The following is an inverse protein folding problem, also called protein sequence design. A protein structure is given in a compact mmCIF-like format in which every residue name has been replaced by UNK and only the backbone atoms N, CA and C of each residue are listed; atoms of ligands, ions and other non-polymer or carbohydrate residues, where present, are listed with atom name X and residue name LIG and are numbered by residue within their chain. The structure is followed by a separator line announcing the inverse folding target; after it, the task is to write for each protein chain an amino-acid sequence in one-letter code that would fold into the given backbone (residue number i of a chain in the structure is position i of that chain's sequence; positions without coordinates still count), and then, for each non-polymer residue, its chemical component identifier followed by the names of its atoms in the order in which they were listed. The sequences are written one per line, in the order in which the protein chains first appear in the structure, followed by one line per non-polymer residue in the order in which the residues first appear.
data_IF_414835701003
#
_entry.id   IF_414835701003
#
_cell.length_a   1.000
_cell.length_b   1.000
_cell.length_c   1.000
_cell.angle_alpha   90.00
_cell.angle_beta   90.00
_cell.angle_gamma   90.00
#
_symmetry.space_group_name_H-M   'P 1'
#
loop_
_entity.id
_entity.type
_entity.pdbx_description
1 polymer ?
#
# COMPACT_ATOMS: atom_id res chain seq x y z
N UNK A 1 24.68 -3.62 -7.02
CA UNK A 1 24.33 -3.93 -5.05
C UNK A 1 25.70 -5.18 -5.37
N UNK A 2 25.19 -6.53 -5.93
CA UNK A 2 26.32 -7.76 -5.39
C UNK A 2 27.76 -7.17 -6.08
N UNK A 3 27.80 -5.90 -6.74
CA UNK A 3 29.43 -6.10 -7.36
C UNK A 3 30.48 -5.53 -6.42
N UNK A 4 29.89 -4.78 -5.44
CA UNK A 4 30.80 -4.08 -4.20
C UNK A 4 30.40 -4.86 -3.15
N UNK A 5 31.23 -5.98 -2.55
CA UNK A 5 30.87 -6.76 -1.78
C UNK A 5 31.19 -6.10 -0.06
N UNK A 6 31.95 -5.33 -0.16
CA UNK A 6 31.90 -4.38 0.84
C UNK A 6 30.97 -3.58 1.47
N UNK A 7 30.57 -3.14 0.47
CA UNK A 7 28.87 -2.13 0.62
C UNK A 7 28.03 -2.94 1.40
N UNK A 8 27.01 -2.87 2.24
CA UNK A 8 26.32 -3.43 3.12
C UNK A 8 25.07 -2.72 2.51
N UNK A 9 24.08 -3.82 2.22
CA UNK A 9 22.87 -3.08 1.53
C UNK A 9 21.65 -3.48 2.41
N UNK A 10 20.76 -2.66 2.86
CA UNK A 10 19.62 -2.90 3.47
C UNK A 10 18.37 -3.20 2.21
N UNK A 11 17.25 -3.99 1.91
CA UNK A 11 16.76 -4.02 0.73
C UNK A 11 14.90 -3.96 1.65
N UNK A 12 14.48 -2.72 1.95
CA UNK A 12 13.24 -2.76 2.68
C UNK A 12 12.04 -3.05 1.78
N UNK A 13 11.18 -3.50 1.81
CA UNK A 13 10.15 -4.30 0.93
C UNK A 13 8.66 -4.02 1.64
N UNK A 14 8.11 -2.90 1.54
CA UNK A 14 7.06 -2.85 2.04
C UNK A 14 5.58 -3.68 1.20
N UNK A 15 4.94 -4.38 1.92
CA UNK A 15 3.73 -5.11 1.18
C UNK A 15 2.64 -5.07 2.23
N UNK A 16 2.25 -3.89 2.81
CA UNK A 16 1.23 -3.57 3.33
C UNK A 16 -0.27 -3.27 2.70
N UNK A 17 -0.13 -3.47 1.27
CA UNK A 17 -1.33 -3.82 0.58
C UNK A 17 -1.10 -4.91 -1.00
N UNK A 18 -0.57 -6.00 -0.33
CA UNK A 18 -0.58 -6.82 -1.15
C UNK A 18 -1.79 -7.42 -1.52
N UNK A 19 -2.16 -7.66 -0.32
CA UNK A 19 -3.40 -8.31 -0.62
C UNK A 19 -4.55 -7.82 -1.08
N UNK A 20 -4.44 -6.50 -2.24
CA UNK A 20 -5.53 -5.87 -2.75
C UNK A 20 -4.81 -5.74 -4.02
N UNK A 21 -4.35 -6.61 -4.73
CA UNK A 21 -4.10 -6.86 -6.04
C UNK A 21 -4.99 -8.10 -6.85
N UNK A 22 -5.11 -7.81 -7.96
CA UNK A 22 -6.10 -8.54 -8.94
C UNK A 22 -5.44 -10.07 -8.76
N UNK A 23 -4.28 -9.95 -9.21
CA UNK A 23 -3.60 -11.23 -9.38
C UNK A 23 -2.59 -11.99 -8.33
N UNK A 24 -3.37 -12.20 -6.97
CA UNK A 24 -2.22 -12.89 -5.99
C UNK A 24 -1.16 -13.48 -6.16
N UNK A 25 -0.85 -14.17 -7.28
CA UNK A 25 -0.12 -15.49 -7.44
C UNK A 25 1.12 -14.56 -8.03
N UNK A 26 0.61 -13.72 -9.09
CA UNK A 26 2.01 -13.00 -10.05
C UNK A 26 2.33 -11.98 -8.96
N UNK A 27 1.24 -11.03 -7.62
CA UNK A 27 2.48 -10.35 -7.47
C UNK A 27 2.90 -10.98 -6.51
N UNK A 28 3.18 -12.33 -5.88
CA UNK A 28 3.81 -12.82 -4.78
C UNK A 28 5.33 -13.32 -5.44
N UNK A 29 4.89 -13.16 -6.94
CA UNK A 29 6.40 -14.03 -7.44
C UNK A 29 7.61 -13.27 -7.16
N UNK A 30 7.54 -11.79 -6.89
CA UNK A 30 9.09 -11.44 -6.79
C UNK A 30 9.48 -11.63 -5.42
N UNK A 31 8.71 -12.70 -4.51
CA UNK A 31 9.40 -13.25 -3.25
C UNK A 31 10.64 -13.99 -3.62
N UNK A 32 10.41 -14.79 -4.71
CA UNK A 32 11.29 -16.01 -5.24
C UNK A 32 12.83 -15.03 -5.37
N UNK A 33 12.61 -13.90 -5.78
CA UNK A 33 14.14 -12.74 -6.07
C UNK A 33 14.75 -12.87 -4.75
N UNK A 34 14.06 -13.02 -3.84
CA UNK A 34 14.68 -12.53 -2.12
C UNK A 34 15.60 -13.76 -1.97
N UNK A 35 15.46 -14.68 -2.80
CA UNK A 35 16.45 -16.42 -2.01
C UNK A 35 17.73 -16.27 -3.01
N UNK A 36 18.69 -16.59 -2.07
CA UNK A 36 20.34 -16.89 -2.53
C UNK A 36 20.70 -15.34 -2.88
N UNK A 37 20.23 -14.65 -2.26
CA UNK A 37 21.33 -12.88 -2.53
C UNK A 37 22.55 -13.05 -1.55
N UNK A 38 23.74 -12.36 -2.13
CA UNK A 38 24.45 -12.22 -1.77
C UNK A 38 24.67 -11.51 -0.16
N UNK A 39 25.79 -12.58 0.51
CA UNK A 39 25.86 -12.09 2.30
C UNK A 39 25.74 -10.52 2.56
N UNK A 40 26.17 -10.03 1.43
CA UNK A 40 26.29 -7.91 2.03
C UNK A 40 24.55 -7.60 1.74
N UNK A 41 23.70 -8.42 1.75
CA UNK A 41 22.43 -8.04 0.99
C UNK A 41 21.53 -8.39 2.38
N UNK A 42 21.09 -7.46 3.00
CA UNK A 42 19.81 -8.04 4.00
C UNK A 42 18.28 -7.29 3.29
N UNK A 43 17.45 -8.15 3.27
CA UNK A 43 16.30 -8.19 2.54
C UNK A 43 15.30 -8.05 3.86
N UNK A 44 14.38 -7.13 4.33
CA UNK A 44 13.59 -6.83 5.23
C UNK A 44 12.06 -6.65 4.28
N UNK A 45 11.10 -7.58 4.61
CA UNK A 45 9.38 -7.80 4.70
C UNK A 45 8.57 -6.91 5.50
N UNK A 46 8.35 -5.94 5.49
CA UNK A 46 7.39 -5.12 6.21
C UNK A 46 6.42 -5.72 5.91
N UNK A 47 5.54 -6.53 6.62
CA UNK A 47 3.95 -6.99 6.68
C UNK A 47 3.23 -6.28 7.58
N UNK A 48 1.81 -6.09 7.05
CA UNK A 48 0.84 -5.35 8.25
C UNK A 48 -0.63 -6.04 8.02
N UNK A 49 -1.07 -6.16 8.94
CA UNK A 49 -2.99 -6.44 8.96
C UNK A 49 -3.42 -5.49 8.85
N UNK A 50 -3.12 -3.96 9.08
CA UNK A 50 -3.60 -2.78 8.61
C UNK A 50 -4.92 -2.87 7.60
N UNK A 51 -4.09 -3.40 6.30
CA UNK A 51 -5.12 -3.49 5.13
C UNK A 51 -5.53 -4.56 4.74
N UNK A 52 -4.39 -5.75 4.81
CA UNK A 52 -4.98 -7.38 4.07
C UNK A 52 -6.13 -8.08 4.90
N UNK A 53 -5.87 -7.52 6.23
CA UNK A 53 -7.17 -8.03 7.19
C UNK A 53 -8.23 -7.16 7.72
N UNK A 54 -7.99 -5.90 7.27
CA UNK A 54 -8.99 -4.62 7.46
C UNK A 54 -8.92 -4.28 8.90
N UNK A 55 -7.29 -5.05 9.45
CA UNK A 55 -7.66 -4.64 10.77
C UNK A 55 -6.48 -3.57 11.27
N UNK A 56 -6.83 -2.04 10.73
CA UNK A 56 -5.96 -1.07 10.95
C UNK A 56 -5.81 -0.21 12.03
N UNK A 57 -6.98 -0.26 13.37
CA UNK A 57 -6.90 0.16 14.14
C UNK A 57 -5.92 -1.21 15.59
N UNK A 58 -5.92 -2.03 15.13
CA UNK A 58 -5.01 -3.03 15.74
C UNK A 58 -3.63 -2.75 15.65
N UNK A 59 -2.79 -2.05 15.30
CA UNK A 59 -1.55 -1.72 15.21
C UNK A 59 -0.81 -3.71 15.10
N UNK A 60 -0.72 -4.13 14.50
CA UNK A 60 -0.41 -5.34 14.28
C UNK A 60 0.66 -5.31 12.86
N UNK A 61 1.79 -5.88 12.67
CA UNK A 61 2.51 -6.47 11.46
C UNK A 61 3.83 -7.27 11.97
N UNK A 62 4.79 -7.10 10.97
CA UNK A 62 5.84 -8.31 10.92
C UNK A 62 7.17 -7.56 10.21
N UNK A 63 8.14 -7.70 10.84
CA UNK A 63 8.95 -7.37 9.93
C UNK A 63 10.26 -9.01 9.78
N UNK A 64 10.16 -9.28 8.28
CA UNK A 64 10.12 -10.43 8.30
C UNK A 64 11.64 -10.31 7.48
N UNK A 65 13.06 -10.67 8.08
CA UNK A 65 14.81 -11.11 7.73
C UNK A 65 14.13 -12.17 6.49
N UNK A 66 15.22 -11.71 5.90
CA UNK A 66 15.70 -12.60 4.72
C UNK A 66 16.94 -12.44 4.25
N UNK A 67 17.94 -13.45 4.81
CA UNK A 67 19.29 -13.28 4.64
C UNK A 67 19.58 -14.66 3.94
N UNK A 68 20.88 -14.65 3.21
CA UNK A 68 21.75 -16.20 3.52
C UNK A 68 22.75 -16.31 4.55
N UNK A 69 23.38 -15.53 5.72
CA UNK A 69 23.76 -15.62 6.47
C UNK A 69 22.60 -15.71 7.86
N UNK A 70 22.55 -16.38 8.62
CA UNK A 70 22.02 -16.98 10.01
C UNK A 70 22.17 -15.78 11.00
N UNK A 71 23.71 -15.71 11.54
CA UNK A 71 24.26 -14.48 11.78
C UNK A 71 23.87 -13.07 11.81
N UNK A 72 23.64 -12.92 10.21
CA UNK A 72 22.60 -11.54 10.26
C UNK A 72 21.56 -11.43 10.02
N UNK A 73 20.75 -12.60 10.27
CA UNK A 73 19.16 -12.90 10.73
C UNK A 73 18.87 -12.89 12.05
N UNK A 74 19.66 -13.28 13.19
CA UNK A 74 19.74 -13.08 13.96
C UNK A 74 20.21 -12.10 14.92
N UNK A 75 20.84 -11.18 14.61
CA UNK A 75 21.47 -9.75 14.91
C UNK A 75 19.97 -9.11 14.70
N UNK A 76 19.79 -8.67 13.52
CA UNK A 76 18.42 -9.00 13.07
C UNK A 76 17.02 -8.88 14.20
N UNK A 77 17.03 -10.02 14.15
CA UNK A 77 15.87 -10.14 15.72
C UNK A 77 16.06 -9.73 16.57
N UNK A 78 17.28 -10.09 17.35
CA UNK A 78 18.04 -9.73 18.54
C UNK A 78 17.75 -7.92 18.69
N UNK A 79 17.79 -7.14 17.51
CA UNK A 79 18.02 -5.78 17.66
C UNK A 79 16.28 -5.61 17.52
N UNK A 80 15.53 -6.25 16.52
CA UNK A 80 14.00 -6.08 16.61
C UNK A 80 13.38 -6.39 18.16
N UNK A 81 13.66 -7.62 18.86
CA UNK A 81 13.35 -7.35 20.09
C UNK A 81 14.17 -6.51 21.18
N UNK A 82 15.22 -6.01 21.51
CA UNK A 82 15.84 -5.04 22.19
C UNK A 82 15.11 -3.29 21.51
N UNK A 83 14.88 -3.40 20.62
CA UNK A 83 13.80 -2.06 20.20
C UNK A 83 12.54 -2.28 20.64
N UNK A 84 12.05 -3.44 20.65
CA UNK A 84 10.42 -3.41 21.22
C UNK A 84 10.61 -3.37 22.34
N UNK A 85 11.08 -4.24 23.09
CA UNK A 85 11.19 -4.02 24.49
C UNK A 85 11.63 -2.67 25.11
N UNK A 86 12.53 -1.58 24.28
CA UNK A 86 12.34 -0.77 24.54
C UNK A 86 11.96 0.42 24.74
N UNK A 87 11.48 0.25 23.85
CA UNK A 87 10.18 1.39 23.03
C UNK A 87 8.45 0.96 23.69
N UNK A 88 7.87 -0.52 23.99
CA UNK A 88 6.60 -0.77 23.49
C UNK A 88 6.60 -2.11 24.74
N UNK A 89 7.61 -2.21 25.03
CA UNK A 89 7.82 -3.42 26.01
C UNK A 89 7.24 -5.04 25.49
N UNK A 90 6.28 -5.39 25.22
CA UNK A 90 5.79 -5.85 23.69
C UNK A 90 4.68 -5.45 23.03
N UNK A 91 4.49 -6.66 21.74
CA UNK A 91 3.32 -5.93 20.90
C UNK A 91 1.78 -6.67 21.69
N UNK A 92 1.11 -6.20 20.87
CA UNK A 92 -0.20 -6.52 21.09
C UNK A 92 -0.51 -7.87 20.91
N UNK A 93 -0.44 -8.91 21.78
CA UNK A 93 -0.67 -10.26 21.36
C UNK A 93 -2.43 -10.79 20.82
N UNK A 94 -3.43 -9.59 21.04
CA UNK A 94 -4.73 -9.94 20.56
C UNK A 94 -4.66 -10.47 18.70
N UNK A 95 -4.29 -9.48 17.86
CA UNK A 95 -4.26 -9.26 16.83
C UNK A 95 -3.51 -10.28 15.97
N UNK A 96 -2.39 -10.63 16.46
CA UNK A 96 -1.62 -11.83 16.44
C UNK A 96 -2.36 -13.48 16.49
N UNK A 97 -3.03 -13.59 17.71
CA UNK A 97 -3.98 -14.45 18.36
C UNK A 97 -5.15 -14.51 17.20
N UNK A 98 -5.58 -13.78 16.94
CA UNK A 98 -6.61 -13.60 15.65
C UNK A 98 -6.11 -14.17 14.33
N UNK A 99 -5.02 -13.45 13.91
CA UNK A 99 -3.94 -14.21 12.82
C UNK A 99 -3.74 -15.51 12.16
N UNK A 100 -3.45 -16.17 13.43
CA UNK A 100 -2.97 -17.30 13.90
C UNK A 100 -4.54 -18.01 13.57
N UNK A 101 -5.41 -18.12 14.56
CA UNK A 101 -6.86 -18.79 14.12
C UNK A 101 -7.41 -18.55 12.76
N UNK A 102 -7.23 -17.29 12.16
CA UNK A 102 -8.13 -17.41 10.64
C UNK A 102 -6.90 -18.30 9.99
N UNK A 103 -5.34 -18.17 9.86
CA UNK A 103 -4.73 -19.00 8.89
C UNK A 103 -4.54 -20.25 9.51
N UNK A 104 -4.96 -20.94 10.27
CA UNK A 104 -4.77 -22.27 11.17
C UNK A 104 -6.23 -23.03 11.00
N UNK A 105 -7.24 -22.57 10.93
CA UNK A 105 -8.42 -23.14 10.49
C UNK A 105 -9.01 -22.81 9.32
N UNK A 106 -9.06 -23.99 8.01
CA UNK A 106 -9.31 -23.71 6.66
C UNK A 106 -10.51 -22.98 6.88
N UNK A 107 -11.68 -23.42 7.32
CA UNK A 107 -12.86 -22.80 7.31
C UNK A 107 -12.87 -21.31 7.45
N UNK A 108 -12.04 -21.01 8.36
CA UNK A 108 -12.31 -19.87 8.80
C UNK A 108 -11.28 -18.54 7.24
N UNK A 109 -10.14 -19.84 6.89
CA UNK A 109 -9.61 -18.89 6.17
C UNK A 109 -10.11 -18.93 4.41
N UNK A 110 -11.19 -20.15 4.35
CA UNK A 110 -11.92 -19.99 3.65
C UNK A 110 -13.14 -18.74 3.59
N UNK A 111 -13.67 -18.51 4.85
CA UNK A 111 -14.63 -17.27 4.65
C UNK A 111 -13.88 -16.15 4.67
N UNK A 112 -12.72 -15.72 4.96
CA UNK A 112 -11.91 -14.79 5.12
C UNK A 112 -11.43 -14.23 3.48
N UNK A 113 -10.79 -15.46 2.64
CA UNK A 113 -10.76 -15.37 1.46
C UNK A 113 -11.67 -14.96 0.78
N UNK A 114 -13.13 -15.32 0.64
CA UNK A 114 -14.55 -15.12 0.31
C UNK A 114 -15.15 -13.31 0.64
N UNK A 115 -14.88 -13.34 2.01
CA UNK A 115 -14.84 -11.77 2.12
C UNK A 115 -14.02 -10.91 1.51
N UNK A 116 -12.53 -11.12 1.47
CA UNK A 116 -11.55 -9.87 0.71
C UNK A 116 -11.94 -10.29 -0.47
N UNK A 117 -12.20 -11.09 -1.25
CA UNK A 117 -12.70 -11.09 -2.77
C UNK A 117 -13.85 -9.99 -3.02
N UNK A 118 -15.07 -9.85 -1.93
CA UNK A 118 -16.11 -9.03 -2.30
C UNK A 118 -15.02 -7.76 -2.22
N UNK A 119 -14.59 -7.26 -1.32
CA UNK A 119 -13.56 -5.91 -1.29
C UNK A 119 -12.40 -5.85 -2.51
N UNK A 120 -12.06 -6.65 -2.58
CA UNK A 120 -11.10 -6.57 -3.57
C UNK A 120 -12.07 -6.47 -5.18
N UNK A 121 -13.27 -6.76 -5.60
CA UNK A 121 -14.17 -6.63 -6.55
C UNK A 121 -14.51 -5.14 -6.67
N UNK A 122 -15.27 -4.85 -5.74
CA UNK A 122 -15.51 -3.37 -5.16
C UNK A 122 -14.43 -2.60 -5.59
N UNK A 123 -13.40 -2.09 -4.82
CA UNK A 123 -11.95 -1.37 -4.71
C UNK A 123 -11.97 -1.57 -7.07
N UNK A 124 -12.11 -2.80 -7.39
CA UNK A 124 -12.02 -2.55 -8.64
C UNK A 124 -12.68 -1.66 -9.75
N UNK A 125 -13.93 -2.10 -9.28
CA UNK A 125 -15.01 -1.15 -9.89
C UNK A 125 -14.86 0.24 -9.60
N UNK A 126 -14.88 0.59 -8.28
CA UNK A 126 -14.21 1.83 -7.71
C UNK A 126 -13.33 2.93 -8.83
N UNK A 127 -12.26 2.07 -9.17
CA UNK A 127 -10.57 2.35 -9.96
C UNK A 127 -11.25 2.28 -11.26
N UNK A 128 -11.87 1.32 -11.56
CA UNK A 128 -12.08 1.51 -13.39
C UNK A 128 -12.73 2.22 -14.02
N UNK A 129 -14.34 2.83 -12.79
CA UNK A 129 -14.81 3.62 -13.12
C UNK A 129 -14.45 5.00 -13.16
N UNK A 130 -13.32 5.42 -12.00
CA UNK A 130 -12.13 6.52 -12.28
C UNK A 130 -11.56 6.74 -13.26
N UNK A 131 -10.92 5.38 -13.54
CA UNK A 131 -9.36 6.06 -14.51
C UNK A 131 -10.29 5.82 -16.29
N UNK A 132 -12.09 5.38 -16.17
CA UNK A 132 -12.03 5.59 -17.32
C UNK A 132 -12.63 6.72 -17.63
N UNK A 133 -13.23 7.52 -16.51
CA UNK A 133 -13.84 8.78 -16.20
C UNK A 133 -12.50 9.74 -16.78
N UNK A 134 -11.58 9.96 -15.87
CA UNK A 134 -10.29 10.44 -16.34
C UNK A 134 -10.01 10.28 -17.80
N UNK A 135 -10.17 9.34 -18.15
CA UNK A 135 -9.94 9.44 -19.77
C UNK A 135 -10.86 9.98 -20.70
N UNK A 136 -12.24 10.46 -20.31
CA UNK A 136 -12.97 10.71 -20.99
C UNK A 136 -12.78 12.22 -20.73
N UNK A 137 -12.31 12.98 -19.51
CA UNK A 137 -12.17 14.52 -19.35
C UNK A 137 -10.68 14.37 -19.79
N UNK A 138 -9.97 14.04 -20.35
CA UNK A 138 -7.87 14.09 -20.31
C UNK A 138 -7.72 14.41 -19.27
N UNK A 139 -7.91 13.61 -18.01
CA UNK A 139 -7.33 13.87 -16.90
C UNK A 139 -6.23 13.21 -17.16
N UNK A 140 -5.13 13.90 -16.72
CA UNK A 140 -3.44 12.74 -16.62
C UNK A 140 -3.79 12.29 -14.87
N UNK A 141 -3.18 11.04 -15.44
CA UNK A 141 -2.89 10.21 -14.17
C UNK A 141 -1.95 9.17 -14.09
N UNK A 142 -1.07 8.88 -13.24
CA UNK A 142 0.33 8.59 -13.28
C UNK A 142 -0.88 6.50 -13.72
N UNK A 143 0.33 5.40 -14.15
CA UNK A 143 0.07 4.01 -14.38
C UNK A 143 -0.25 3.99 -13.36
N UNK A 144 -1.79 3.17 -13.12
CA UNK A 144 -2.36 2.22 -12.34
C UNK A 144 -3.08 0.96 -12.60
N UNK A 145 -2.55 0.38 -12.03
CA UNK A 145 -2.69 -1.44 -12.08
C UNK A 145 -3.68 -1.59 -11.17
N UNK A 146 -3.14 -1.36 -9.59
CA UNK A 146 -3.92 -1.91 -8.99
C UNK A 146 -3.82 -0.54 -7.30
N UNK A 147 -4.53 -1.47 -6.13
CA UNK A 147 -4.37 -0.10 -4.97
C UNK A 147 -5.19 0.32 -4.70
N UNK A 148 -5.15 1.16 -3.60
CA UNK A 148 -6.01 2.10 -2.84
C UNK A 148 -5.98 3.54 -3.25
N UNK A 149 -5.17 4.05 -4.12
CA UNK A 149 -4.91 5.16 -4.18
C UNK A 149 -4.12 5.54 -5.87
N UNK A 150 -4.94 6.55 -6.73
CA UNK A 150 -4.64 6.88 -7.80
C UNK A 150 -3.69 7.88 -7.53
N UNK A 151 -2.80 8.53 -8.28
CA UNK A 151 -1.96 9.81 -8.13
C UNK A 151 -2.07 10.09 -9.63
N UNK A 152 -2.44 12.09 -9.30
CA UNK A 152 -2.74 12.68 -10.39
C UNK A 152 -1.60 13.92 -10.65
N UNK A 153 -0.64 13.83 -11.10
CA UNK A 153 0.25 14.76 -11.18
C UNK A 153 -0.11 16.25 -11.48
N UNK A 154 0.50 17.37 -11.00
CA UNK A 154 0.51 18.40 -10.89
C UNK A 154 1.41 19.28 -10.40
N UNK A 155 1.43 20.79 -10.65
CA UNK A 155 2.23 21.18 -10.60
C UNK A 155 2.58 22.16 -8.72
N UNK A 156 0.91 22.79 -8.79
CA UNK A 156 0.97 23.41 -7.47
C UNK A 156 -0.42 22.26 -6.85
N UNK A 157 -0.19 20.95 -5.99
CA UNK A 157 -0.95 20.43 -5.05
C UNK A 157 -1.28 20.49 -4.59
N UNK A 158 -1.37 22.19 -3.52
CA UNK A 158 -1.63 22.47 -2.40
C UNK A 158 -2.68 23.54 -2.42
N UNK A 159 -2.64 24.59 -4.07
CA UNK A 159 -3.15 25.07 -4.29
C UNK A 159 -4.83 24.39 -5.10
N UNK A 160 -4.61 23.06 -5.59
CA UNK A 160 -5.96 22.47 -6.48
C UNK A 160 -6.52 21.71 -5.18
N UNK A 161 -5.84 21.30 -4.11
CA UNK A 161 -6.30 20.51 -2.79
C UNK A 161 -7.23 21.67 -2.77
N UNK A 162 -6.95 23.18 -2.21
CA UNK A 162 -7.87 24.13 -1.66
C UNK A 162 -9.05 24.26 -1.96
N UNK A 163 -8.82 24.61 -3.65
CA UNK A 163 -9.64 24.57 -4.92
C UNK A 163 -10.69 23.65 -4.77
N UNK A 164 -10.29 22.80 -4.95
CA UNK A 164 -11.34 20.96 -4.78
C UNK A 164 -12.07 21.42 -3.55
N UNK A 165 -11.69 21.74 -2.39
CA UNK A 165 -12.34 21.85 -1.09
C UNK A 165 -13.99 22.82 -1.15
N UNK A 166 -14.12 23.31 -2.24
CA UNK A 166 -15.30 24.66 -2.41
C UNK A 166 -16.20 23.60 -3.35
N UNK A 167 -16.06 22.06 -3.62
CA UNK A 167 -16.50 21.76 -4.72
C UNK A 167 -16.93 19.92 -3.47
N UNK A 168 -16.32 20.30 -2.42
CA UNK A 168 -16.67 19.09 -1.24
C UNK A 168 -16.01 17.74 -1.19
N UNK A 169 -14.29 17.70 -2.07
CA UNK A 169 -13.51 17.34 -2.79
C UNK A 169 -12.68 17.33 -1.89
N UNK A 170 -11.81 16.33 -1.14
CA UNK A 170 -11.04 16.01 -0.18
C UNK A 170 -9.57 15.17 -0.96
N UNK A 171 -8.82 15.53 -1.40
CA UNK A 171 -7.20 15.25 -1.79
C UNK A 171 -6.31 15.19 -0.81
N UNK A 172 -5.15 14.37 -0.83
CA UNK A 172 -4.18 14.47 -0.14
C UNK A 172 -3.18 15.04 -0.95
N UNK A 173 -2.91 16.34 -0.92
CA UNK A 173 -1.47 16.74 -1.49
C UNK A 173 -0.28 16.33 -1.53
N UNK A 174 0.31 16.04 -2.76
CA UNK A 174 1.61 15.36 -2.29
C UNK A 174 2.77 16.12 -2.93
N UNK A 175 4.03 16.06 -3.21
CA UNK A 175 5.06 17.13 -3.52
C UNK A 175 5.08 16.86 -4.69
N UNK A 176 4.05 16.41 -5.89
CA UNK A 176 4.72 16.38 -7.04
C UNK A 176 3.01 16.43 -7.86
N UNK A 177 2.12 16.13 -7.30
CA UNK A 177 0.53 15.72 -7.66
C UNK A 177 -0.57 15.71 -6.06
N UNK A 178 -1.26 15.20 -6.92
CA UNK A 178 -2.77 14.58 -6.31
C UNK A 178 -2.79 13.44 -5.79
N UNK A 179 -2.94 12.84 -4.33
CA UNK A 179 -3.57 11.33 -4.19
C UNK A 179 -5.33 11.19 -4.04
N UNK A 180 -5.83 10.52 -5.12
CA UNK A 180 -7.24 9.97 -4.73
C UNK A 180 -7.61 9.00 -3.98
N UNK A 181 -7.94 8.88 -3.15
CA UNK A 181 -8.28 7.57 -2.39
C UNK A 181 -9.64 6.68 -3.16
N UNK A 182 -9.16 5.80 -4.19
CA UNK A 182 -10.40 5.31 -4.38
C UNK A 182 -11.56 4.17 -3.41
N UNK A 183 -10.67 4.23 -2.74
CA UNK A 183 -11.29 3.12 -1.39
C UNK A 183 -12.18 3.82 -0.71
N UNK A 184 -12.13 5.24 -0.46
CA UNK A 184 -12.73 6.21 0.59
C UNK A 184 -13.99 6.53 0.18
N UNK A 185 -14.47 6.07 -1.39
CA UNK A 185 -15.44 6.69 -1.99
C UNK A 185 -15.86 5.66 -2.75
N UNK A 186 -18.10 5.66 -3.03
CA UNK A 186 -18.54 5.36 -3.79
C UNK A 186 -18.02 5.54 -5.44
N UNK A 187 -18.46 4.33 -5.85
CA UNK A 187 -18.31 4.11 -7.34
C UNK A 187 -18.90 5.38 -8.28
N UNK A 188 -20.10 5.49 -8.17
CA UNK A 188 -20.49 7.10 -8.13
C UNK A 188 -19.70 8.38 -7.95
N UNK A 189 -19.12 8.47 -6.63
CA UNK A 189 -18.02 9.27 -6.65
C UNK A 189 -16.54 9.27 -7.29
N UNK A 190 -16.27 8.46 -7.47
CA UNK A 190 -14.96 7.89 -8.30
C UNK A 190 -15.70 8.13 -10.04
N UNK A 191 -16.73 8.36 -10.26
CA UNK A 191 -16.69 8.26 -11.93
C UNK A 191 -16.50 9.61 -12.08
N UNK A 192 -17.05 10.68 -10.98
CA UNK A 192 -17.60 12.36 -11.45
C UNK A 192 -16.30 12.71 -10.95
N UNK A 193 -15.31 12.38 -10.06
CA UNK A 193 -14.45 13.12 -9.02
C UNK A 193 -13.41 13.75 -10.62
N UNK A 194 -12.83 12.62 -11.73
CA UNK A 194 -11.89 13.38 -12.32
C UNK A 194 -12.34 14.90 -12.93
N UNK A 195 -13.72 14.74 -13.16
CA UNK A 195 -14.01 15.98 -13.98
C UNK A 195 -14.07 17.36 -13.08
N UNK A 196 -14.23 17.16 -11.77
CA UNK A 196 -14.03 17.64 -10.75
C UNK A 196 -12.55 18.04 -10.96
N UNK A 197 -11.78 17.13 -10.68
CA UNK A 197 -10.47 17.68 -10.82
C UNK A 197 -9.90 18.46 -11.65
N UNK A 198 -10.17 17.31 -13.28
CA UNK A 198 -9.67 18.47 -14.30
C UNK A 198 -10.23 19.84 -13.98
N UNK A 199 -11.42 20.25 -13.82
CA UNK A 199 -11.89 21.68 -13.86
C UNK A 199 -11.12 22.47 -12.81
N UNK A 200 -10.44 22.22 -11.51
CA UNK A 200 -9.61 22.17 -10.57
C UNK A 200 -8.34 23.12 -11.10
N UNK A 201 -7.79 21.68 -11.81
CA UNK A 201 -6.34 21.97 -12.21
C UNK A 201 -6.63 23.44 -13.29
N UNK A 202 -7.25 22.92 -14.43
CA UNK A 202 -7.44 24.50 -15.20
C UNK A 202 -7.58 25.47 -14.41
N UNK A 203 -8.32 25.88 -13.00
CA UNK A 203 -8.60 27.20 -12.89
C UNK A 203 -7.79 27.84 -12.07
N UNK A 204 -6.52 27.12 -11.48
CA UNK A 204 -5.39 26.88 -10.90
C UNK A 204 -4.32 27.49 -11.77
N UNK A 205 -4.45 26.42 -12.89
CA UNK A 205 -3.56 26.98 -14.20
C UNK A 205 -3.51 28.63 -14.58
N UNK A 206 -5.11 28.64 -14.95
CA UNK A 206 -5.29 30.09 -15.53
C UNK A 206 -5.09 31.40 -14.53
N UNK A 207 -4.81 30.92 -12.98
CA UNK A 207 -4.69 32.10 -12.16
C UNK A 207 -2.73 32.14 -11.87
N UNK A 208 -2.44 31.44 -12.22
CA UNK A 208 -0.63 31.65 -12.40
C UNK A 208 -0.04 32.05 -13.23
#
# INVERSE_FOLDING_TARGET
AAKDKDKKIVFLVDVAYIDFVRDDDASRKFFKKFGNLPSNILTIVAFSMSKGFTAYGMRMGAAICISSSEDVAEQFYYSCVHSCRANWSNCNRAPMKVLTNIINDPKKYKEYMDEKKIYKDMLSKRAKAFVESAKKCELDILPYIDGFFISIPCEDPKAVSEELTKDNVFVVPLKKGLRFAVCAVSEEKCAIAPSIIKNALNHVLAKG
#
